data_IF_759127951208
#
_entry.id   IF_759127951208
#
_cell.length_a   1.000
_cell.length_b   1.000
_cell.length_c   1.000
_cell.angle_alpha   90.00
_cell.angle_beta   90.00
_cell.angle_gamma   90.00
#
_symmetry.space_group_name_H-M   'P 1'
#
loop_
_entity.id
_entity.type
_entity.pdbx_description
1 polymer ?
#
# COMPACT_ATOMS: atom_id res chain seq x y z
N UNK A 1 -2.44 19.81 -0.72
CA UNK A 1 -3.27 19.03 -0.04
C UNK A 1 -2.48 17.97 0.20
N UNK A 2 -2.20 16.78 1.30
CA UNK A 2 -1.84 16.08 1.42
C UNK A 2 -2.29 14.46 0.96
N UNK A 3 -1.42 13.29 0.61
CA UNK A 3 -1.42 12.23 0.58
C UNK A 3 -2.67 11.35 1.18
N UNK A 4 -3.36 10.88 -0.07
CA UNK A 4 -3.94 9.68 0.93
C UNK A 4 -3.69 8.51 0.71
N UNK A 5 -4.00 7.27 1.47
CA UNK A 5 -4.04 5.73 1.41
C UNK A 5 -4.72 5.07 0.47
N UNK A 6 -4.91 3.98 -0.07
CA UNK A 6 -5.81 3.21 -0.86
C UNK A 6 -5.31 1.64 -0.94
N UNK A 7 -5.60 0.89 0.25
CA UNK A 7 -5.47 -0.29 0.16
C UNK A 7 -6.33 -1.38 -0.49
N UNK A 8 -6.22 -2.16 -1.10
CA UNK A 8 -6.77 -3.30 -1.86
C UNK A 8 -6.22 -4.50 -2.21
N UNK A 9 -6.75 -5.85 -1.67
CA UNK A 9 -6.66 -6.83 -1.98
C UNK A 9 -6.17 -7.30 -3.51
N UNK A 10 -5.50 -8.00 -3.50
CA UNK A 10 -4.94 -9.07 -4.85
C UNK A 10 -4.38 -9.99 -5.09
N UNK A 11 -3.92 -10.91 -6.18
CA UNK A 11 -3.44 -12.39 -6.04
C UNK A 11 -2.18 -12.01 -6.56
N UNK A 12 -0.84 -12.94 -6.08
CA UNK A 12 0.54 -13.00 -6.37
C UNK A 12 0.51 -12.25 -7.96
N UNK A 13 0.10 -13.51 -8.68
CA UNK A 13 -0.32 -13.34 -10.34
C UNK A 13 -0.62 -11.63 -10.74
N UNK A 14 -1.83 -10.78 -9.75
CA UNK A 14 -2.13 -9.93 -10.36
C UNK A 14 -0.86 -8.82 -10.10
N UNK A 15 -0.50 -8.67 -8.48
CA UNK A 15 0.30 -8.27 -8.11
C UNK A 15 1.84 -7.73 -9.11
N UNK A 16 2.35 -8.91 -9.19
CA UNK A 16 2.94 -8.98 -10.46
C UNK A 16 3.23 -8.14 -11.86
N UNK A 17 1.83 -7.76 -12.17
CA UNK A 17 2.25 -7.26 -13.46
C UNK A 17 1.65 -5.70 -12.92
N UNK A 18 1.94 -4.77 -11.80
CA UNK A 18 1.71 -3.74 -11.01
C UNK A 18 3.11 -3.18 -11.38
N UNK A 19 3.50 -2.22 -12.62
CA UNK A 19 4.61 -1.86 -12.76
C UNK A 19 4.57 0.08 -12.67
N UNK A 20 3.38 0.77 -12.39
CA UNK A 20 3.03 1.96 -12.73
C UNK A 20 1.46 1.98 -11.93
N UNK A 21 1.79 3.59 -11.59
CA UNK A 21 -0.08 4.00 -11.03
C UNK A 21 -0.90 3.62 -12.02
N UNK A 22 -0.79 3.53 -13.25
CA UNK A 22 -2.27 3.35 -14.67
C UNK A 22 -2.71 1.34 -13.86
N UNK A 23 -1.66 0.72 -13.67
CA UNK A 23 -1.89 -0.25 -13.95
C UNK A 23 -3.08 -0.69 -12.62
N UNK A 24 -2.33 -0.09 -11.37
CA UNK A 24 -3.38 0.19 -10.17
C UNK A 24 -4.57 0.55 -10.24
N UNK A 25 -4.78 2.19 -10.90
CA UNK A 25 -5.74 2.40 -11.46
C UNK A 25 -7.00 1.63 -11.91
N UNK A 26 -5.86 1.41 -13.08
CA UNK A 26 -7.14 0.06 -14.02
C UNK A 26 -7.69 -0.79 -13.08
N UNK A 27 -7.11 -1.36 -12.26
CA UNK A 27 -7.42 -3.10 -11.25
C UNK A 27 -8.74 -2.50 -10.49
N UNK A 28 -8.58 -0.99 -10.17
CA UNK A 28 -9.31 -0.25 -8.92
C UNK A 28 -10.76 -0.04 -9.64
N UNK A 29 -10.80 -0.28 -11.50
CA UNK A 29 -12.04 -0.36 -11.76
C UNK A 29 -12.76 -1.43 -11.74
N UNK A 30 -12.39 -1.93 -11.07
CA UNK A 30 -13.50 -3.44 -10.94
C UNK A 30 -14.44 -3.12 -10.11
N UNK A 31 -15.47 -3.12 -9.95
CA UNK A 31 -16.67 -3.07 -8.98
C UNK A 31 -16.30 -4.12 -8.20
N UNK A 32 -15.48 -5.45 -8.45
CA UNK A 32 -15.57 -6.79 -7.11
C UNK A 32 -14.62 -6.21 -6.31
N UNK A 33 -14.17 -5.68 -6.88
CA UNK A 33 -12.07 -4.62 -6.06
C UNK A 33 -12.95 -4.10 -4.73
N UNK A 34 -12.56 -4.45 -3.26
CA UNK A 34 -12.77 -3.58 -2.30
C UNK A 34 -11.91 -2.74 -2.10
N UNK A 35 -11.94 -1.07 -1.88
CA UNK A 35 -10.69 -0.31 -1.92
C UNK A 35 -10.96 -0.16 -0.14
N UNK A 36 -9.86 -0.10 0.69
CA UNK A 36 -10.17 0.82 1.92
C UNK A 36 -9.51 2.17 2.00
N UNK A 37 -9.91 2.91 1.62
CA UNK A 37 -9.65 4.32 1.83
C UNK A 37 -9.81 4.79 3.00
N UNK A 38 -8.30 5.03 4.02
CA UNK A 38 -8.70 5.62 5.43
C UNK A 38 -7.83 7.33 5.15
N UNK A 39 -8.32 8.32 3.75
CA UNK A 39 -7.63 9.05 3.87
C UNK A 39 -6.19 9.56 4.33
N UNK A 40 -5.88 10.31 4.87
CA UNK A 40 -4.96 10.92 5.41
C UNK A 40 -4.26 10.53 6.52
N UNK A 41 -5.34 9.16 6.56
CA UNK A 41 -4.65 8.34 8.45
C UNK A 41 -3.80 7.31 8.41
N UNK A 42 -3.02 7.26 6.99
CA UNK A 42 -1.90 6.36 6.92
C UNK A 42 -0.97 6.53 8.19
N UNK A 43 -0.53 7.54 7.78
CA UNK A 43 0.66 7.80 8.66
C UNK A 43 0.46 7.59 10.43
N UNK A 44 -0.35 8.38 10.96
CA UNK A 44 -1.31 8.10 12.19
C UNK A 44 -1.46 6.87 12.54
N UNK A 45 -1.61 5.30 11.59
CA UNK A 45 -1.88 4.76 11.80
C UNK A 45 -0.77 3.38 12.21
N UNK A 46 0.07 4.09 10.97
CA UNK A 46 1.18 3.31 11.39
C UNK A 46 2.41 3.65 12.72
N UNK A 47 2.33 5.06 13.34
CA UNK A 47 2.32 5.28 14.46
C UNK A 47 2.13 5.07 15.53
N UNK A 48 0.56 4.54 15.34
CA UNK A 48 -0.47 4.17 17.02
C UNK A 48 0.33 2.72 17.01
N UNK A 49 0.56 2.02 16.13
CA UNK A 49 0.65 0.44 15.98
C UNK A 49 2.04 0.24 16.13
N UNK A 50 3.48 1.32 15.40
CA UNK A 50 4.62 1.16 15.52
C UNK A 50 5.48 1.92 16.75
N UNK A 51 4.97 3.08 16.95
CA UNK A 51 5.52 4.15 17.09
C UNK A 51 6.69 5.26 16.58
N UNK A 52 6.41 4.96 15.17
CA UNK A 52 7.48 5.28 13.96
C UNK A 52 6.88 5.62 13.09
N UNK A 53 7.06 7.09 12.56
CA UNK A 53 6.38 7.60 11.25
C UNK A 53 6.13 6.77 10.14
N UNK A 54 5.04 6.06 9.38
CA UNK A 54 5.47 5.58 8.07
C UNK A 54 6.52 6.27 7.18
N UNK A 55 6.84 7.20 7.36
CA UNK A 55 8.01 8.19 6.58
C UNK A 55 9.32 6.98 6.83
N UNK A 56 9.54 6.43 7.91
CA UNK A 56 10.42 5.95 8.53
C UNK A 56 10.19 3.99 9.10
N UNK A 57 9.58 3.66 8.05
CA UNK A 57 8.95 2.16 7.91
C UNK A 57 10.38 1.03 8.21
N UNK A 58 9.88 0.61 9.10
CA UNK A 58 10.52 -0.69 9.73
C UNK A 58 10.58 -2.32 8.95
N UNK A 59 12.06 -2.21 8.48
CA UNK A 59 12.38 -3.77 7.74
C UNK A 59 12.33 -4.99 8.48
N UNK A 60 11.48 -5.88 7.81
CA UNK A 60 10.83 -7.30 8.67
C UNK A 60 9.87 -6.85 9.89
N UNK A 61 9.15 -6.00 9.92
CA UNK A 61 7.71 -6.04 10.96
C UNK A 61 6.79 -5.92 9.84
N UNK A 62 6.28 -7.31 10.68
CA UNK A 62 4.70 -7.46 10.14
C UNK A 62 3.63 -6.60 10.07
N UNK A 63 3.56 -5.69 11.00
CA UNK A 63 2.93 -4.11 10.77
C UNK A 63 3.04 -3.39 10.17
N UNK A 64 4.33 -3.07 9.89
CA UNK A 64 5.15 -2.12 9.14
C UNK A 64 4.69 -1.85 7.58
N UNK A 65 5.03 -3.33 7.46
CA UNK A 65 4.76 -3.81 6.04
C UNK A 65 3.65 -3.94 5.75
N UNK A 66 2.82 -4.13 6.58
CA UNK A 66 1.19 -4.40 6.32
C UNK A 66 0.73 -2.60 5.90
N UNK A 67 1.32 -2.05 6.59
CA UNK A 67 0.91 -0.32 6.34
C UNK A 67 1.51 0.05 5.19
N UNK A 68 2.64 0.33 4.89
CA UNK A 68 3.46 0.49 4.05
C UNK A 68 4.05 -0.31 2.40
N UNK A 69 3.45 -1.34 2.68
CA UNK A 69 4.04 -2.14 1.44
C UNK A 69 5.74 -2.74 2.08
N UNK A 70 5.69 -3.86 1.76
CA UNK A 70 7.32 -4.97 1.94
C UNK A 70 8.32 -4.55 0.97
N UNK A 71 7.71 -4.29 -0.31
CA UNK A 71 8.65 -3.70 -1.18
C UNK A 71 7.85 -2.37 -2.40
N UNK A 72 8.91 -1.50 -3.08
CA UNK A 72 8.14 -0.39 -3.86
C UNK A 72 7.93 -1.29 -5.15
N UNK A 73 6.92 -1.00 -5.98
CA UNK A 73 6.52 -1.18 -7.47
C UNK A 73 6.93 0.58 -8.08
N UNK A 74 6.52 1.22 -7.45
CA UNK A 74 6.64 2.54 -8.19
C UNK A 74 6.78 3.69 -7.21
N UNK A 75 7.93 4.62 -7.34
CA UNK A 75 8.59 5.60 -6.43
C UNK A 75 7.96 7.04 -6.35
N UNK A 76 7.42 7.29 -7.64
CA UNK A 76 6.82 8.54 -8.14
C UNK A 76 5.57 8.94 -6.89
N UNK A 77 4.71 7.54 -7.38
CA UNK A 77 3.14 7.72 -6.61
C UNK A 77 3.32 6.77 -5.74
N UNK A 78 4.05 6.53 -4.96
CA UNK A 78 4.23 5.74 -3.77
C UNK A 78 3.34 4.15 -3.43
N UNK A 79 3.58 3.68 -4.31
CA UNK A 79 3.18 2.30 -4.96
C UNK A 79 3.93 1.17 -4.47
N UNK A 80 3.36 0.04 -3.52
CA UNK A 80 3.64 -0.57 -2.75
C UNK A 80 3.00 -1.92 -2.47
N UNK A 81 3.52 -3.09 -2.38
CA UNK A 81 3.17 -4.41 -2.62
C UNK A 81 3.72 -5.37 -1.30
N UNK A 82 2.62 -6.48 -1.05
CA UNK A 82 3.22 -7.38 -0.26
C UNK A 82 2.57 -8.86 -0.39
N UNK A 83 3.28 -9.35 -0.53
CA UNK A 83 3.67 -11.30 -1.16
C UNK A 83 3.02 -11.62 0.28
N UNK A 84 2.58 -12.84 -0.51
CA UNK A 84 1.83 -14.28 0.88
C UNK A 84 3.13 -14.73 0.69
N UNK A 85 4.04 -15.25 1.99
CA UNK A 85 5.14 -16.48 1.78
C UNK A 85 4.55 -17.86 1.58
#
# INVERSE_FOLDING_TARGET
MGMIANYQSTTDIELEKFTCLDDVEEAQEDDNVEICDIDKMWDALHFLLTGKSASEPIEDDVISEAIVGQFNIYEEDYIAGTKSD
#
